data_IF_403074281027
#
_entry.id   IF_403074281027
#
_cell.length_a   1.000
_cell.length_b   1.000
_cell.length_c   1.000
_cell.angle_alpha   90.00
_cell.angle_beta   90.00
_cell.angle_gamma   90.00
#
_symmetry.space_group_name_H-M   'P 1'
#
loop_
_entity.id
_entity.type
_entity.pdbx_description
1 polymer ?
#
# COMPACT_ATOMS: atom_id res chain seq x y z
N UNK A 1 -5.59 12.40 -5.35
CA UNK A 1 -5.72 13.97 -5.02
C UNK A 1 -6.92 14.29 -3.33
N UNK A 2 -7.58 13.13 -2.82
CA UNK A 2 -8.55 13.73 -1.69
C UNK A 2 -6.61 13.53 -0.43
N UNK A 3 -6.43 12.91 -0.14
CA UNK A 3 -5.29 12.77 0.48
C UNK A 3 -4.22 14.29 0.66
N UNK A 4 -3.96 14.55 -0.86
CA UNK A 4 -3.48 16.23 -0.82
C UNK A 4 -4.05 17.22 -0.67
N UNK A 5 -5.54 17.24 -0.64
CA UNK A 5 -6.16 18.20 -0.39
C UNK A 5 -6.36 18.05 1.21
N UNK A 6 -6.40 16.75 1.87
CA UNK A 6 -6.36 17.08 3.52
C UNK A 6 -5.16 17.39 3.88
N UNK A 7 -4.02 16.97 3.20
CA UNK A 7 -2.52 17.42 3.82
C UNK A 7 -2.53 19.12 3.59
N UNK A 8 -3.01 19.72 2.27
CA UNK A 8 -3.04 20.94 2.17
C UNK A 8 -4.04 21.94 3.48
N UNK A 9 -5.10 20.97 3.90
CA UNK A 9 -6.00 21.83 4.89
C UNK A 9 -5.16 21.61 6.46
N UNK A 10 -5.00 20.63 6.53
CA UNK A 10 -3.85 20.69 7.93
C UNK A 10 -2.80 21.57 7.78
N UNK A 11 -2.26 21.93 6.94
CA UNK A 11 -1.24 23.20 6.69
C UNK A 11 -1.62 24.66 6.90
N UNK A 12 -3.16 24.54 6.04
CA UNK A 12 -3.74 25.76 6.67
C UNK A 12 -4.26 26.19 7.85
N UNK A 13 -4.50 24.91 8.81
CA UNK A 13 -5.05 25.06 10.13
C UNK A 13 -3.63 25.65 10.85
N UNK A 14 -2.29 25.18 10.75
CA UNK A 14 -1.25 24.98 11.54
C UNK A 14 -0.92 26.34 11.08
N UNK A 15 -0.98 27.25 10.01
CA UNK A 15 -0.05 28.72 9.75
C UNK A 15 -1.09 29.25 10.42
N UNK A 16 -2.75 29.23 10.83
CA UNK A 16 -3.46 29.93 10.85
C UNK A 16 -3.69 29.82 12.28
N UNK A 17 -2.59 28.88 13.11
CA UNK A 17 -2.67 28.82 14.75
C UNK A 17 -1.19 29.56 15.08
N UNK A 18 -0.50 29.34 14.09
CA UNK A 18 1.20 30.16 14.04
C UNK A 18 0.50 32.02 14.27
N UNK A 19 -0.40 32.02 13.21
CA UNK A 19 -1.01 33.56 13.10
C UNK A 19 -2.02 34.01 14.49
N UNK A 20 -2.16 32.93 15.10
CA UNK A 20 -3.10 33.37 16.50
C UNK A 20 -2.09 33.62 17.32
N UNK A 21 -1.24 32.53 17.40
CA UNK A 21 0.04 32.86 18.38
C UNK A 21 0.74 34.20 18.17
N UNK A 22 1.45 34.71 17.21
CA UNK A 22 1.64 36.37 16.80
C UNK A 22 0.77 37.23 17.30
N UNK A 23 -0.49 36.64 17.00
CA UNK A 23 -1.17 37.98 17.22
C UNK A 23 -1.32 38.05 19.13
N UNK A 24 -1.36 37.03 19.65
CA UNK A 24 -1.08 36.89 21.20
C UNK A 24 -0.04 37.62 21.57
N UNK A 25 1.21 37.75 20.95
CA UNK A 25 2.27 38.48 21.23
C UNK A 25 2.01 39.96 21.04
N UNK A 26 1.64 40.10 19.46
CA UNK A 26 1.09 41.83 19.45
C UNK A 26 0.24 42.35 20.63
N UNK A 27 -0.48 42.24 20.88
CA UNK A 27 -1.46 42.02 22.20
C UNK A 27 -0.77 42.20 23.19
N UNK A 28 0.16 41.20 23.77
CA UNK A 28 0.84 41.28 25.37
C UNK A 28 1.79 42.74 24.88
N UNK A 29 2.36 42.95 23.74
CA UNK A 29 3.17 44.19 24.17
C UNK A 29 2.63 45.28 23.92
N UNK A 30 1.05 45.41 23.39
CA UNK A 30 -0.16 46.14 22.90
C UNK A 30 -0.16 46.99 24.85
N UNK A 31 -0.47 46.03 25.11
CA UNK A 31 -1.08 45.99 26.55
C UNK A 31 -0.07 46.63 27.53
N UNK A 32 1.14 45.62 27.72
CA UNK A 32 2.49 45.35 28.83
C UNK A 32 2.98 47.06 28.25
N UNK A 33 2.86 47.44 27.12
CA UNK A 33 3.98 48.57 27.02
C UNK A 33 3.21 49.87 26.65
N UNK A 34 2.00 49.82 27.01
CA UNK A 34 0.75 50.83 26.69
C UNK A 34 1.23 52.67 26.68
N UNK A 35 2.38 52.83 28.00
CA UNK A 35 2.80 54.38 28.04
C UNK A 35 3.69 54.45 26.90
N UNK A 36 4.55 53.04 26.54
CA UNK A 36 5.18 53.75 25.37
C UNK A 36 4.51 53.95 24.12
N UNK A 37 3.17 53.55 23.95
CA UNK A 37 3.09 53.49 22.72
C UNK A 37 2.10 54.72 22.45
N UNK A 38 1.63 55.33 23.77
CA UNK A 38 0.84 56.83 24.22
C UNK A 38 2.00 57.46 24.09
N UNK A 39 3.20 57.05 24.30
CA UNK A 39 4.52 58.16 24.10
C UNK A 39 4.84 58.55 22.47
N UNK A 40 4.61 57.62 22.02
CA UNK A 40 5.04 57.41 20.25
C UNK A 40 3.72 58.27 19.83
N UNK A 41 2.68 58.78 20.26
CA UNK A 41 1.55 59.37 19.68
C UNK A 41 0.68 58.51 18.88
N UNK A 42 0.88 56.85 19.35
CA UNK A 42 -0.18 56.03 18.49
C UNK A 42 -1.17 55.54 19.40
N UNK A 43 -2.16 56.26 19.72
CA UNK A 43 -3.76 55.78 19.99
C UNK A 43 -4.57 55.48 18.91
N UNK A 44 -5.31 53.86 19.46
CA UNK A 44 -6.24 53.50 18.49
C UNK A 44 -6.98 53.02 19.61
N UNK A 45 -7.58 53.94 19.98
CA UNK A 45 -9.36 53.87 20.72
C UNK A 45 -10.01 52.73 20.48
N UNK A 46 -9.96 52.13 18.84
CA UNK A 46 -10.79 51.17 18.84
C UNK A 46 -9.83 49.57 19.73
N UNK A 47 -9.13 49.84 19.50
CA UNK A 47 -8.26 48.46 20.11
C UNK A 47 -7.67 48.40 21.51
N UNK A 48 -8.01 49.73 22.04
CA UNK A 48 -8.33 49.87 23.65
C UNK A 48 -9.58 49.14 24.00
N UNK A 49 -10.49 49.88 23.49
CA UNK A 49 -12.11 49.35 23.73
C UNK A 49 -12.03 47.55 23.74
N UNK A 50 -11.56 47.13 22.93
CA UNK A 50 -11.64 45.56 22.50
C UNK A 50 -10.66 45.10 23.85
N UNK A 51 -9.77 45.44 23.77
CA UNK A 51 -8.78 44.58 24.76
C UNK A 51 -9.51 45.29 26.41
N UNK A 52 -9.80 46.14 26.75
CA UNK A 52 -10.34 46.49 28.05
C UNK A 52 -11.34 45.46 27.86
N UNK A 53 -12.81 45.22 27.01
CA UNK A 53 -13.66 43.84 26.81
C UNK A 53 -13.17 42.70 27.42
N UNK A 54 -12.08 42.53 26.84
CA UNK A 54 -11.12 41.12 26.93
C UNK A 54 -11.00 40.78 28.75
N UNK A 55 -10.49 42.45 29.11
CA UNK A 55 -9.78 42.07 29.66
C UNK A 55 -11.17 41.81 31.09
N UNK A 56 -12.01 42.98 31.19
CA UNK A 56 -13.55 42.22 31.94
C UNK A 56 -13.83 41.76 31.81
N UNK A 57 -13.70 40.51 30.43
CA UNK A 57 -14.61 39.30 30.50
C UNK A 57 -13.64 38.24 30.70
N UNK A 58 -12.28 38.16 30.24
CA UNK A 58 -11.52 37.11 30.68
C UNK A 58 -10.03 37.11 31.34
N UNK A 59 -10.42 38.49 32.09
CA UNK A 59 -9.35 38.09 32.69
C UNK A 59 -7.74 38.30 32.45
N UNK A 60 -7.59 38.44 30.64
CA UNK A 60 -6.30 37.78 30.00
C UNK A 60 -5.07 38.30 30.43
N UNK A 61 -5.32 39.56 30.95
CA UNK A 61 -4.33 40.77 30.90
C UNK A 61 -4.06 40.86 32.32
N UNK A 62 -4.50 39.96 33.39
CA UNK A 62 -4.10 40.00 34.45
C UNK A 62 -2.71 39.84 35.02
N UNK A 63 -2.21 38.92 34.49
CA UNK A 63 -0.87 38.66 34.89
C UNK A 63 -0.37 38.54 33.13
N UNK A 64 1.32 39.07 33.36
CA UNK A 64 2.13 38.74 31.85
C UNK A 64 2.36 37.47 31.83
N UNK A 65 2.35 36.38 32.37
CA UNK A 65 1.96 34.80 32.10
C UNK A 65 1.19 34.63 31.12
N UNK A 66 0.10 34.72 31.65
CA UNK A 66 -1.49 34.36 30.59
C UNK A 66 -1.08 34.51 29.04
N UNK A 67 -1.42 35.53 28.75
CA UNK A 67 -1.05 35.95 27.41
C UNK A 67 0.37 34.98 26.90
N UNK A 68 0.74 35.28 27.37
CA UNK A 68 2.43 34.08 26.97
C UNK A 68 2.80 33.00 27.17
N UNK A 69 1.88 32.33 28.24
CA UNK A 69 1.20 31.19 27.96
C UNK A 69 0.34 30.89 26.84
N UNK A 70 -0.77 31.48 26.55
CA UNK A 70 -1.36 31.25 25.31
C UNK A 70 -0.67 31.67 23.95
N UNK A 71 0.08 32.55 23.63
CA UNK A 71 0.75 32.22 22.77
C UNK A 71 1.39 31.07 22.64
N UNK A 72 2.26 30.39 22.95
CA UNK A 72 3.07 29.18 23.42
C UNK A 72 2.39 28.33 22.80
N UNK A 73 0.83 28.12 23.62
CA UNK A 73 -0.13 27.13 23.48
C UNK A 73 -0.09 26.95 21.93
N UNK A 74 -0.78 28.14 21.26
CA UNK A 74 -0.47 28.18 19.72
C UNK A 74 0.31 27.63 19.23
N UNK A 75 1.35 28.11 18.92
CA UNK A 75 2.51 27.94 19.00
C UNK A 75 3.08 26.57 18.98
N UNK A 76 2.87 25.61 19.98
CA UNK A 76 2.91 24.64 20.28
C UNK A 76 2.12 23.70 19.47
N UNK A 77 0.61 24.07 19.10
CA UNK A 77 -0.24 23.51 18.49
C UNK A 77 0.25 23.81 16.65
N UNK A 78 0.72 24.68 16.62
CA UNK A 78 1.40 24.97 14.72
C UNK A 78 2.29 24.26 14.65
N UNK A 79 3.14 23.59 15.73
CA UNK A 79 4.37 23.13 14.91
C UNK A 79 3.24 21.26 14.91
N UNK A 80 2.99 20.60 15.28
CA UNK A 80 2.50 19.23 15.69
C UNK A 80 2.29 19.05 14.31
N UNK A 81 1.96 19.40 13.12
CA UNK A 81 1.09 18.79 11.92
C UNK A 81 2.27 19.01 10.80
N UNK A 82 3.56 20.08 11.00
CA UNK A 82 4.51 20.15 10.05
C UNK A 82 5.68 19.26 9.85
N UNK A 83 5.01 19.05 7.98
CA UNK A 83 6.50 18.30 7.24
C UNK A 83 7.74 18.93 7.26
N UNK A 84 8.42 18.14 8.27
CA UNK A 84 9.62 18.94 8.33
C UNK A 84 10.68 18.46 7.10
N UNK A 85 11.21 18.67 5.94
CA UNK A 85 12.49 17.76 5.09
C UNK A 85 13.24 17.28 5.82
N UNK A 86 13.89 15.79 5.96
CA UNK A 86 14.89 15.12 6.34
C UNK A 86 16.11 15.76 6.06
N UNK A 87 16.97 16.77 6.52
CA UNK A 87 18.57 17.12 6.20
C UNK A 87 18.98 17.31 7.28
N UNK A 88 18.76 17.22 8.39
CA UNK A 88 20.35 17.48 9.17
C UNK A 88 19.82 16.69 10.75
N UNK A 89 20.92 16.04 11.15
CA UNK A 89 21.59 14.97 12.13
C UNK A 89 21.34 16.17 13.52
N UNK A 90 20.36 16.43 14.21
CA UNK A 90 19.54 17.20 14.95
C UNK A 90 19.76 16.31 16.07
N UNK A 91 20.95 16.55 17.11
CA UNK A 91 20.85 16.12 19.04
C UNK A 91 19.85 16.43 19.78
N UNK A 92 19.21 16.19 20.46
CA UNK A 92 18.47 16.14 21.47
C UNK A 92 19.05 17.13 22.21
N UNK A 93 20.56 17.22 22.76
CA UNK A 93 21.18 18.34 23.35
C UNK A 93 21.00 20.03 22.89
N UNK A 94 21.09 19.97 21.37
CA UNK A 94 20.67 21.12 20.69
C UNK A 94 19.05 21.49 20.89
N UNK A 95 18.45 20.75 20.90
CA UNK A 95 16.47 20.92 20.66
C UNK A 95 16.40 21.34 22.35
N UNK A 96 16.90 20.73 23.53
CA UNK A 96 16.93 21.11 24.83
C UNK A 96 17.64 22.61 24.61
N UNK A 97 18.83 22.68 24.60
CA UNK A 97 19.47 24.52 25.08
C UNK A 97 18.76 25.47 24.26
N UNK A 98 18.18 25.10 22.88
CA UNK A 98 17.28 26.19 21.89
C UNK A 98 15.81 26.59 22.74
N UNK A 99 15.73 25.31 23.61
CA UNK A 99 13.93 25.13 24.36
C UNK A 99 14.26 26.33 25.57
N UNK A 100 15.39 25.55 26.22
CA UNK A 100 15.40 26.44 27.49
C UNK A 100 16.06 27.87 27.06
N UNK A 101 17.09 28.37 26.17
CA UNK A 101 17.20 29.47 25.91
C UNK A 101 16.00 30.60 25.42
N UNK A 102 15.09 29.72 25.10
CA UNK A 102 13.77 29.87 24.62
C UNK A 102 12.52 30.38 25.79
N UNK A 103 12.70 29.34 26.58
CA UNK A 103 12.24 29.68 28.06
C UNK A 103 12.74 31.10 28.73
N UNK A 104 14.05 30.79 29.05
CA UNK A 104 14.62 32.31 29.31
C UNK A 104 14.14 33.50 28.71
N UNK A 105 14.43 33.62 27.42
CA UNK A 105 14.43 35.14 26.90
C UNK A 105 12.96 35.40 26.85
N UNK A 106 11.86 34.68 26.63
CA UNK A 106 10.37 34.66 26.59
C UNK A 106 9.72 34.72 28.06
N UNK A 107 10.10 34.28 28.71
CA UNK A 107 8.68 33.92 30.16
C UNK A 107 10.07 35.04 31.43
N UNK A 108 11.06 35.02 31.24
CA UNK A 108 12.29 35.59 32.30
C UNK A 108 12.55 37.34 31.78
N UNK A 109 11.95 37.58 31.21
CA UNK A 109 12.28 39.33 30.56
C UNK A 109 11.19 40.47 31.63
N UNK A 110 10.59 40.22 32.11
CA UNK A 110 9.72 40.91 32.95
C UNK A 110 10.43 42.02 33.80
N UNK A 111 11.37 42.00 34.29
CA UNK A 111 12.55 43.24 35.26
C UNK A 111 13.02 44.17 33.58
N UNK A 112 12.78 43.58 32.41
CA UNK A 112 13.36 44.59 31.57
C UNK A 112 11.98 46.07 31.32
N UNK A 113 11.03 45.50 31.90
CA UNK A 113 9.89 47.01 31.73
C UNK A 113 10.37 47.82 32.54
N UNK A 114 10.92 47.22 33.98
CA UNK A 114 11.20 48.12 34.74
C UNK A 114 12.69 49.26 34.85
N UNK A 115 13.66 48.66 33.77
CA UNK A 115 14.61 49.53 34.04
C UNK A 115 14.56 51.12 33.95
N UNK A 116 15.99 51.81 34.31
CA UNK A 116 15.96 52.85 34.56
C UNK A 116 16.22 54.07 32.98
N UNK A 117 15.79 53.42 31.68
CA UNK A 117 15.51 54.09 31.05
C UNK A 117 14.21 54.69 30.38
N UNK A 118 14.19 55.54 29.10
CA UNK A 118 13.30 55.85 28.49
C UNK A 118 11.48 54.63 28.61
N UNK A 119 10.37 55.21 28.39
CA UNK A 119 9.89 53.72 27.92
C UNK A 119 9.61 53.29 27.19
N UNK A 120 10.04 53.79 26.43
CA UNK A 120 10.44 53.63 24.57
C UNK A 120 11.39 52.56 24.34
N UNK A 121 12.22 52.73 25.51
CA UNK A 121 13.54 51.63 24.89
C UNK A 121 13.43 50.41 25.84
N UNK A 122 12.75 50.56 27.26
CA UNK A 122 12.15 49.50 27.60
C UNK A 122 11.76 48.58 26.77
N UNK A 123 10.48 49.50 26.02
CA UNK A 123 9.59 48.22 25.31
C UNK A 123 10.21 47.72 24.04
N UNK A 124 10.98 48.44 23.40
CA UNK A 124 11.90 47.73 21.92
C UNK A 124 13.18 46.70 22.97
N UNK A 125 13.56 46.84 24.12
CA UNK A 125 14.30 45.61 24.76
C UNK A 125 13.60 44.15 24.79
N UNK A 126 12.65 44.77 25.91
CA UNK A 126 11.17 43.91 25.88
C UNK A 126 10.84 43.15 24.65
N UNK A 127 10.54 43.55 23.71
CA UNK A 127 9.99 43.26 21.96
C UNK A 127 10.92 42.31 21.45
N UNK A 128 12.26 42.51 21.79
CA UNK A 128 13.14 41.49 21.15
C UNK A 128 13.87 40.56 21.87
N UNK A 129 13.94 40.75 23.66
CA UNK A 129 13.66 39.51 24.05
C UNK A 129 12.66 38.39 24.07
N UNK A 130 11.53 38.79 23.84
CA UNK A 130 10.15 38.27 23.45
C UNK A 130 10.17 37.29 22.15
N UNK A 131 10.85 38.19 20.62
CA UNK A 131 10.64 37.69 19.44
C UNK A 131 11.76 36.57 19.49
N UNK A 132 12.76 36.90 19.92
CA UNK A 132 13.91 35.75 20.46
C UNK A 132 13.60 35.19 20.50
N UNK A 133 12.81 34.67 21.85
CA UNK A 133 12.23 33.70 22.61
C UNK A 133 11.74 32.94 22.17
N UNK A 134 10.58 33.57 21.17
CA UNK A 134 9.31 32.95 20.35
C UNK A 134 9.52 32.18 18.83
N UNK A 135 11.37 33.02 18.53
CA UNK A 135 11.34 32.50 17.67
C UNK A 135 12.71 30.84 18.23
N UNK A 136 13.33 30.59 19.34
CA UNK A 136 13.38 29.74 19.74
C UNK A 136 13.15 29.15 20.16
N UNK A 137 11.48 29.00 20.48
CA UNK A 137 10.41 27.76 20.86
C UNK A 137 9.76 27.49 19.37
N UNK A 138 9.86 28.09 18.16
CA UNK A 138 9.01 27.72 17.24
C UNK A 138 10.33 26.88 16.29
N UNK A 139 11.63 27.15 16.51
CA UNK A 139 12.49 26.32 15.88
C UNK A 139 12.62 25.06 17.10
N UNK A 140 12.52 24.93 18.13
CA UNK A 140 12.39 23.70 19.18
C UNK A 140 11.06 23.27 18.76
N UNK A 141 10.13 23.74 18.96
CA UNK A 141 9.23 22.75 18.46
C UNK A 141 8.57 22.44 17.02
N UNK A 142 9.36 22.69 15.99
CA UNK A 142 9.78 22.17 14.83
C UNK A 142 10.51 20.53 14.45
N UNK A 143 11.50 20.82 15.53
CA UNK A 143 12.55 19.78 16.01
C UNK A 143 11.92 18.71 16.56
N UNK A 144 11.22 19.28 17.77
CA UNK A 144 10.33 17.77 18.21
C UNK A 144 9.76 17.39 17.70
N UNK A 145 8.79 18.00 16.86
CA UNK A 145 7.40 17.26 16.14
C UNK A 145 8.24 16.43 14.71
N UNK A 146 9.46 16.64 14.57
CA UNK A 146 10.10 15.46 13.67
C UNK A 146 10.94 14.51 14.56
N UNK A 147 10.93 14.82 15.75
CA UNK A 147 11.37 13.73 16.21
C UNK A 147 10.26 12.43 16.50
N UNK A 148 9.07 12.97 16.70
CA UNK A 148 7.83 12.78 17.36
C UNK A 148 6.96 11.55 16.19
N UNK A 149 7.36 11.69 15.37
CA UNK A 149 6.92 10.87 13.55
C UNK A 149 7.11 9.36 13.69
N UNK A 150 7.63 8.81 14.75
CA UNK A 150 8.19 7.79 14.07
C UNK A 150 7.04 6.72 14.72
N UNK A 151 6.22 7.25 15.46
CA UNK A 151 4.86 6.24 15.91
C UNK A 151 3.32 6.64 15.84
N UNK A 152 2.84 7.70 15.37
CA UNK A 152 1.58 8.48 15.35
C UNK A 152 0.63 8.45 13.82
N UNK A 153 1.42 7.87 13.02
CA UNK A 153 0.87 8.02 11.86
C UNK A 153 1.36 6.42 11.08
N UNK A 154 1.21 5.62 11.54
CA UNK A 154 1.71 4.10 10.35
C UNK A 154 0.97 4.26 9.08
N UNK A 155 1.39 3.54 8.14
CA UNK A 155 0.56 3.71 7.36
C UNK A 155 -0.11 2.62 7.04
N UNK A 156 -1.70 3.20 6.53
CA UNK A 156 -2.69 2.08 6.95
C UNK A 156 -2.06 1.38 6.16
N UNK A 157 -1.32 1.34 5.38
CA UNK A 157 -0.76 -0.12 3.85
C UNK A 157 0.60 0.08 4.40
N UNK A 158 0.86 -0.73 5.62
CA UNK A 158 2.03 -1.13 5.90
C UNK A 158 1.91 -2.54 6.28
N UNK A 159 2.34 -3.29 6.13
CA UNK A 159 2.81 -5.00 6.33
C UNK A 159 2.05 -5.18 7.84
N UNK A 160 2.00 -4.71 8.49
CA UNK A 160 1.87 -5.06 9.99
C UNK A 160 -0.25 -5.85 9.35
N UNK A 161 -0.31 -4.30 8.69
CA UNK A 161 -1.62 -3.49 8.77
C UNK A 161 -2.80 -4.70 7.36
N UNK A 162 -1.37 -5.10 6.65
CA UNK A 162 -1.92 -5.53 5.29
C UNK A 162 -1.91 -7.09 5.55
N UNK A 163 -1.50 -7.48 6.76
CA UNK A 163 -0.84 -9.04 7.13
C UNK A 163 -2.45 -9.23 7.60
N UNK A 164 -2.62 -10.73 7.53
CA UNK A 164 -3.45 -11.12 7.93
C UNK A 164 -3.19 -12.88 8.04
N UNK A 165 -3.59 -13.77 9.30
CA UNK A 165 -3.83 -14.88 9.20
C UNK A 165 -4.45 -16.01 8.44
N UNK A 166 -3.33 -16.89 7.84
CA UNK A 166 -3.83 -17.48 6.33
C UNK A 166 -4.03 -19.17 7.20
N UNK A 167 -4.60 -20.12 6.48
CA UNK A 167 -4.70 -21.85 6.79
C UNK A 167 -3.36 -21.44 6.86
N UNK A 168 -3.50 -22.44 7.96
CA UNK A 168 -1.80 -23.49 8.70
C UNK A 168 -2.50 -24.59 8.47
N UNK A 169 -3.22 -25.19 8.36
CA UNK A 169 -4.06 -26.61 8.27
C UNK A 169 -3.80 -27.14 7.01
N UNK A 170 -3.23 -28.25 6.92
CA UNK A 170 -2.69 -29.10 6.15
C UNK A 170 -4.06 -29.82 5.78
N UNK A 171 -5.13 -29.55 4.83
CA UNK A 171 -6.11 -30.47 4.57
C UNK A 171 -6.06 -31.43 3.49
N UNK A 172 -6.17 -32.65 3.68
CA UNK A 172 -5.66 -33.66 2.58
C UNK A 172 -7.14 -34.43 2.20
N UNK A 173 -7.28 -34.49 1.24
CA UNK A 173 -8.46 -36.15 0.89
C UNK A 173 -7.64 -36.49 -0.69
N UNK A 174 -8.88 -36.89 -1.08
CA UNK A 174 -8.42 -38.44 -2.00
C UNK A 174 -8.11 -37.24 -3.35
N UNK A 175 -8.62 -36.18 -3.39
CA UNK A 175 -8.47 -35.05 -4.54
C UNK A 175 -7.82 -34.00 -4.46
N UNK A 176 -7.45 -33.57 -3.39
CA UNK A 176 -7.44 -32.17 -3.20
C UNK A 176 -5.19 -31.59 -3.36
N UNK A 177 -4.62 -30.45 -3.26
CA UNK A 177 -3.74 -30.06 -4.01
C UNK A 177 -3.46 -29.06 -2.97
N UNK A 178 -2.05 -29.26 -2.45
CA UNK A 178 -1.65 -28.81 -0.96
C UNK A 178 -0.46 -28.12 -1.45
N UNK A 179 -0.39 -26.96 -1.66
CA UNK A 179 0.77 -26.32 -1.50
C UNK A 179 1.72 -25.28 -0.40
N UNK A 180 2.46 -25.58 0.13
CA UNK A 180 3.22 -24.95 1.06
C UNK A 180 3.34 -23.88 0.98
N UNK A 181 3.40 -23.55 1.84
CA UNK A 181 3.59 -21.64 2.23
C UNK A 181 3.95 -20.89 3.28
N UNK A 182 4.63 -19.64 3.57
CA UNK A 182 5.09 -18.72 4.05
C UNK A 182 4.61 -17.29 4.23
N UNK A 183 3.75 -16.83 5.35
CA UNK A 183 3.54 -15.51 5.37
C UNK A 183 3.67 -14.95 6.77
N UNK A 184 3.66 -13.78 6.60
CA UNK A 184 4.16 -12.75 8.16
C UNK A 184 2.80 -12.55 8.48
N UNK A 185 2.58 -12.54 9.79
CA UNK A 185 1.38 -12.14 10.69
C UNK A 185 1.88 -11.81 11.90
N UNK A 186 1.90 -10.56 12.13
CA UNK A 186 1.82 -10.12 13.67
C UNK A 186 3.32 -9.90 13.79
N UNK A 187 4.65 -9.55 13.08
CA UNK A 187 5.14 -9.49 12.89
C UNK A 187 6.32 -10.61 13.33
N UNK A 188 5.82 -12.24 13.04
CA UNK A 188 6.43 -13.38 12.88
C UNK A 188 6.04 -13.98 11.73
N UNK A 189 6.68 -14.84 11.72
CA UNK A 189 7.04 -15.89 10.02
C UNK A 189 6.41 -17.23 10.40
N UNK A 190 4.80 -17.52 9.49
CA UNK A 190 4.47 -18.76 9.82
C UNK A 190 4.12 -19.27 8.57
N UNK A 191 4.69 -20.69 9.11
CA UNK A 191 4.48 -21.73 7.73
C UNK A 191 2.59 -21.84 7.37
N UNK A 192 2.47 -21.93 6.37
CA UNK A 192 1.06 -21.94 5.70
C UNK A 192 0.30 -22.83 4.62
N UNK A 193 -0.52 -23.05 4.29
CA UNK A 193 -0.70 -24.05 3.08
C UNK A 193 -2.30 -23.34 2.47
N UNK A 194 -1.70 -23.43 0.82
CA UNK A 194 -2.71 -23.55 0.19
C UNK A 194 -3.37 -24.52 -0.37
N UNK A 195 -5.00 -25.05 0.28
CA UNK A 195 -5.41 -26.11 0.06
C UNK A 195 -6.38 -25.92 -0.73
N UNK A 196 -6.18 -26.51 -2.01
CA UNK A 196 -6.74 -26.50 -3.65
C UNK A 196 -7.75 -28.30 -3.13
N UNK A 197 -8.85 -28.09 -2.32
CA UNK A 197 -9.75 -28.74 -1.15
C UNK A 197 -10.64 -30.07 -3.00
N UNK A 198 -10.96 -29.27 -3.65
CA UNK A 198 -11.44 -30.02 -4.53
C UNK A 198 -11.42 -29.04 -6.36
N UNK A 199 -10.04 -29.81 -7.10
CA UNK A 199 -9.74 -28.75 -8.15
C UNK A 199 -10.24 -29.06 -9.13
N UNK A 200 -11.50 -29.79 -8.85
CA UNK A 200 -12.52 -30.52 -10.19
C UNK A 200 -13.56 -29.21 -10.50
N UNK A 201 -13.50 -27.49 -10.00
CA UNK A 201 -14.08 -26.48 -10.24
C UNK A 201 -13.29 -25.66 -10.97
N UNK A 202 -12.16 -26.38 -11.38
CA UNK A 202 -11.10 -25.45 -12.29
C UNK A 202 -10.49 -24.96 -11.46
N UNK A 203 -8.86 -24.49 -11.71
CA UNK A 203 -7.74 -24.15 -11.01
C UNK A 203 -7.15 -23.30 -12.30
N UNK A 204 -7.24 -21.83 -12.01
CA UNK A 204 -6.00 -21.09 -12.55
C UNK A 204 -5.01 -20.56 -12.36
N UNK A 205 -3.73 -19.84 -12.79
CA UNK A 205 -2.24 -19.88 -12.24
C UNK A 205 -2.48 -18.67 -13.19
N UNK A 206 -2.10 -17.39 -12.43
CA UNK A 206 -1.87 -16.23 -13.24
C UNK A 206 -0.67 -15.60 -12.86
N UNK A 207 0.63 -15.43 -13.92
CA UNK A 207 1.66 -14.70 -12.95
C UNK A 207 2.31 -14.36 -14.56
N UNK A 208 3.70 -13.52 -14.54
CA UNK A 208 4.36 -12.99 -15.95
C UNK A 208 5.25 -14.15 -16.29
N UNK A 209 6.13 -14.32 -16.97
CA UNK A 209 6.43 -15.23 -17.53
C UNK A 209 8.07 -15.01 -15.98
N UNK A 210 8.28 -16.00 -15.75
CA UNK A 210 9.53 -16.09 -15.29
C UNK A 210 9.20 -15.92 -13.63
N UNK A 211 7.69 -15.92 -13.06
CA UNK A 211 7.45 -16.04 -11.78
C UNK A 211 7.22 -17.15 -11.53
N UNK A 212 7.85 -18.27 -11.49
CA UNK A 212 7.77 -19.16 -10.78
C UNK A 212 6.69 -20.18 -10.84
N UNK A 213 5.84 -20.03 -11.50
CA UNK A 213 4.36 -21.08 -11.72
C UNK A 213 4.46 -22.35 -11.78
N UNK A 214 5.55 -22.32 -12.98
CA UNK A 214 5.58 -24.01 -13.15
C UNK A 214 6.07 -24.81 -11.92
N UNK A 215 7.37 -24.20 -11.59
CA UNK A 215 8.31 -24.53 -10.06
C UNK A 215 7.29 -24.63 -8.91
N UNK A 216 6.46 -23.70 -8.60
CA UNK A 216 5.71 -23.42 -7.10
C UNK A 216 4.00 -23.93 -7.43
N UNK A 217 3.67 -24.30 -8.56
CA UNK A 217 2.30 -24.68 -8.53
C UNK A 217 2.18 -25.66 -9.38
N UNK A 218 2.76 -25.76 -11.18
CA UNK A 218 2.28 -27.02 -11.65
C UNK A 218 3.18 -28.29 -11.46
N UNK A 219 4.22 -28.00 -10.68
CA UNK A 219 5.07 -29.21 -10.85
C UNK A 219 4.11 -29.88 -9.45
N UNK A 220 3.95 -29.24 -8.13
CA UNK A 220 3.35 -29.32 -7.42
C UNK A 220 1.82 -30.06 -7.67
N UNK A 221 1.03 -29.82 -8.76
CA UNK A 221 -0.14 -29.94 -9.37
C UNK A 221 0.07 -31.53 -9.91
N UNK A 222 1.19 -31.95 -10.50
CA UNK A 222 1.85 -33.15 -11.29
C UNK A 222 1.79 -34.27 -10.51
N UNK A 223 2.39 -33.59 -9.28
CA UNK A 223 3.03 -34.74 -8.45
C UNK A 223 1.79 -35.36 -7.55
N UNK A 224 1.09 -34.08 -7.04
CA UNK A 224 0.04 -34.64 -6.19
C UNK A 224 -0.80 -35.63 -6.88
N UNK A 225 -0.93 -34.85 -7.86
CA UNK A 225 -2.65 -35.78 -9.11
C UNK A 225 -2.09 -37.10 -9.11
N UNK A 226 -0.77 -37.65 -9.95
CA UNK A 226 0.10 -38.55 -10.41
C UNK A 226 0.24 -39.62 -8.82
N UNK A 227 0.28 -38.94 -8.02
CA UNK A 227 0.43 -39.75 -6.67
C UNK A 227 -0.52 -40.15 -5.57
N UNK A 228 -1.92 -39.34 -6.61
CA UNK A 228 -2.64 -39.75 -5.71
C UNK A 228 -3.68 -40.74 -7.04
N UNK A 229 -3.08 -41.60 -7.65
CA UNK A 229 -3.73 -42.41 -8.83
C UNK A 229 -4.52 -41.95 -10.07
N UNK A 230 -4.27 -40.47 -10.50
CA UNK A 230 -5.59 -39.54 -11.51
C UNK A 230 -4.26 -39.62 -12.81
N UNK A 231 -5.01 -40.19 -13.67
CA UNK A 231 -5.14 -39.63 -15.44
C UNK A 231 -4.66 -38.61 -15.46
N UNK A 232 -3.28 -37.94 -16.03
CA UNK A 232 -3.17 -36.77 -15.99
C UNK A 232 -3.32 -36.41 -17.76
N UNK A 233 -3.79 -35.45 -18.21
CA UNK A 233 -3.33 -35.09 -19.95
C UNK A 233 -2.61 -33.79 -19.82
N UNK A 234 -1.22 -33.11 -19.97
CA UNK A 234 -0.25 -32.33 -19.78
C UNK A 234 -0.16 -31.64 -20.94
N UNK A 235 -0.45 -30.54 -20.90
CA UNK A 235 0.38 -29.41 -22.43
C UNK A 235 1.84 -28.98 -21.84
N UNK A 236 2.98 -29.71 -22.63
CA UNK A 236 4.14 -29.48 -21.95
C UNK A 236 4.51 -28.67 -23.61
N UNK A 237 4.42 -27.40 -23.10
CA UNK A 237 4.92 -26.43 -24.02
C UNK A 237 6.24 -26.01 -24.35
N UNK A 238 7.15 -26.59 -23.49
CA UNK A 238 8.54 -26.78 -23.51
C UNK A 238 9.06 -28.09 -23.46
N UNK A 239 8.84 -28.71 -24.05
CA UNK A 239 9.15 -30.17 -24.09
C UNK A 239 10.30 -30.61 -24.19
N UNK A 240 11.13 -31.31 -22.95
CA UNK A 240 10.58 -32.46 -21.95
C UNK A 240 10.44 -31.37 -20.51
N UNK A 241 9.90 -30.50 -20.42
CA UNK A 241 10.21 -30.39 -18.74
C UNK A 241 9.30 -30.54 -18.18
N UNK A 242 7.80 -30.53 -18.41
CA UNK A 242 6.90 -31.15 -17.65
C UNK A 242 6.64 -32.48 -17.68
N UNK A 243 7.26 -33.04 -18.88
CA UNK A 243 6.99 -34.83 -19.73
C UNK A 243 7.65 -35.34 -18.51
N UNK A 244 9.12 -34.98 -18.17
CA UNK A 244 10.24 -35.61 -17.29
C UNK A 244 10.01 -35.81 -16.09
N UNK A 245 9.19 -34.67 -15.73
CA UNK A 245 8.68 -34.88 -14.05
C UNK A 245 7.43 -35.73 -13.54
N UNK A 246 6.91 -35.89 -14.90
CA UNK A 246 5.11 -36.59 -14.69
C UNK A 246 5.41 -38.01 -15.09
N UNK A 247 6.51 -38.35 -15.82
CA UNK A 247 7.38 -39.89 -16.04
C UNK A 247 8.06 -40.30 -15.01
N UNK A 248 8.55 -39.44 -14.37
CA UNK A 248 9.18 -39.97 -13.23
C UNK A 248 7.92 -40.23 -11.72
N UNK A 249 7.55 -39.15 -11.68
CA UNK A 249 6.59 -39.77 -10.63
C UNK A 249 5.43 -40.17 -10.98
N UNK A 250 5.19 -40.66 -12.28
CA UNK A 250 4.50 -42.11 -12.48
C UNK A 250 4.92 -43.14 -12.43
N UNK A 251 6.39 -43.43 -12.32
CA UNK A 251 7.29 -44.73 -12.26
C UNK A 251 7.27 -44.82 -10.83
N UNK A 252 7.10 -43.97 -9.87
CA UNK A 252 7.04 -43.79 -8.60
C UNK A 252 5.70 -44.33 -8.09
N UNK A 253 5.04 -44.12 -8.37
CA UNK A 253 3.49 -44.37 -7.88
C UNK A 253 3.13 -44.96 -8.96
N UNK A 254 3.23 -46.09 -9.86
CA UNK A 254 2.38 -46.83 -10.37
C UNK A 254 1.91 -48.28 -9.77
N UNK A 255 2.42 -48.54 -8.79
CA UNK A 255 1.49 -48.90 -8.11
C UNK A 255 0.32 -49.27 -7.13
N UNK A 256 0.35 -47.54 -7.09
CA UNK A 256 -0.85 -46.83 -6.58
C UNK A 256 -2.24 -46.89 -7.62
N UNK A 257 -1.85 -47.09 -8.56
CA UNK A 257 -2.83 -47.11 -9.32
C UNK A 257 -3.82 -48.59 -9.44
N UNK A 258 -5.42 -48.73 -9.62
CA UNK A 258 -5.75 -50.47 -9.95
C UNK A 258 -5.65 -50.42 -11.07
N UNK A 259 -5.11 -49.50 -12.19
CA UNK A 259 -5.36 -50.37 -13.55
C UNK A 259 -3.67 -49.40 -13.53
N UNK A 260 -3.14 -50.20 -14.28
CA UNK A 260 -1.35 -49.48 -14.53
C UNK A 260 -1.68 -48.45 -15.66
N UNK A 261 -1.73 -47.31 -15.61
CA UNK A 261 -1.35 -46.18 -17.22
C UNK A 261 0.04 -46.35 -17.78
N UNK A 262 -0.99 -45.98 -19.07
CA UNK A 262 0.56 -46.20 -20.13
C UNK A 262 0.79 -44.34 -20.11
N UNK A 263 1.85 -43.85 -20.40
CA UNK A 263 2.37 -43.11 -21.05
C UNK A 263 2.64 -42.55 -22.07
N UNK A 264 1.94 -41.89 -23.02
CA UNK A 264 1.89 -41.10 -24.38
C UNK A 264 1.97 -39.99 -24.28
N UNK A 265 2.89 -39.72 -25.53
CA UNK A 265 3.48 -38.28 -25.59
C UNK A 265 3.18 -38.01 -27.39
N UNK A 266 2.31 -37.01 -27.65
CA UNK A 266 2.28 -36.49 -28.93
C UNK A 266 2.95 -35.26 -29.36
N UNK A 267 4.29 -35.57 -30.14
CA UNK A 267 5.10 -34.01 -30.34
C UNK A 267 4.94 -33.50 -31.78
N UNK A 268 4.79 -32.52 -31.73
CA UNK A 268 4.28 -31.96 -33.17
C UNK A 268 6.13 -31.55 -33.84
N UNK A 269 6.89 -31.42 -32.68
CA UNK A 269 8.15 -30.91 -33.39
C UNK A 269 8.99 -32.08 -33.48
N UNK A 270 9.22 -32.92 -32.82
CA UNK A 270 9.98 -34.39 -32.87
C UNK A 270 9.08 -35.31 -32.98
N UNK A 271 8.80 -35.78 -34.59
CA UNK A 271 7.63 -36.94 -34.69
C UNK A 271 8.26 -38.35 -33.92
N UNK A 272 9.43 -38.63 -34.33
CA UNK A 272 10.29 -39.55 -33.64
C UNK A 272 10.15 -39.82 -32.54
N UNK A 273 10.02 -38.85 -31.41
CA UNK A 273 9.63 -38.87 -29.84
C UNK A 273 8.33 -39.18 -29.59
N UNK A 274 7.37 -38.76 -30.46
CA UNK A 274 5.65 -38.39 -30.49
C UNK A 274 5.45 -40.26 -30.78
N UNK A 275 4.28 -40.69 -29.98
CA UNK A 275 3.67 -41.69 -30.41
C UNK A 275 2.35 -41.33 -31.47
N UNK A 276 1.79 -42.24 -32.20
CA UNK A 276 1.18 -41.93 -33.24
C UNK A 276 -0.66 -42.10 -32.94
N UNK A 277 -1.05 -40.96 -33.39
CA UNK A 277 -2.21 -41.09 -33.03
C UNK A 277 -3.50 -40.69 -34.64
N UNK A 278 -4.27 -41.53 -34.80
CA UNK A 278 -5.22 -40.64 -35.88
C UNK A 278 -6.55 -40.00 -34.95
N UNK A 279 -6.27 -39.03 -34.92
CA UNK A 279 -8.13 -38.35 -34.65
C UNK A 279 -9.15 -38.89 -35.18
N UNK A 280 -9.08 -39.72 -36.83
CA UNK A 280 -9.89 -39.23 -37.65
C UNK A 280 -10.01 -40.95 -37.79
N UNK A 281 -9.90 -42.16 -36.45
CA UNK A 281 -9.76 -43.08 -36.99
C UNK A 281 -11.14 -43.57 -37.00
N UNK A 282 -11.72 -44.34 -38.02
CA UNK A 282 -13.08 -45.17 -38.01
C UNK A 282 -13.57 -45.89 -37.02
N UNK A 283 -12.43 -45.82 -35.89
CA UNK A 283 -13.29 -46.73 -34.87
C UNK A 283 -13.67 -46.19 -33.58
N UNK A 284 -13.60 -44.42 -34.07
CA UNK A 284 -13.91 -43.35 -33.08
C UNK A 284 -15.18 -42.66 -33.47
N UNK A 285 -15.85 -42.93 -34.77
CA UNK A 285 -16.73 -42.30 -35.62
C UNK A 285 -18.06 -43.28 -36.18
N UNK A 286 -18.46 -43.26 -34.29
CA UNK A 286 -20.06 -43.82 -34.11
C UNK A 286 -21.13 -43.48 -35.22
N UNK A 287 -21.38 -42.31 -34.99
CA UNK A 287 -22.23 -41.70 -35.85
C UNK A 287 -21.22 -40.16 -36.45
N UNK A 288 -22.30 -40.00 -38.01
CA UNK A 288 -22.02 -38.99 -38.87
C UNK A 288 -21.52 -37.61 -37.87
N UNK A 289 -22.34 -37.38 -36.60
CA UNK A 289 -21.48 -36.48 -35.75
C UNK A 289 -20.49 -36.22 -35.27
N UNK A 290 -19.92 -37.62 -34.81
CA UNK A 290 -18.49 -37.67 -34.83
C UNK A 290 -17.50 -37.00 -35.75
N UNK A 291 -17.59 -37.64 -37.40
CA UNK A 291 -17.04 -36.66 -38.37
C UNK A 291 -17.40 -35.04 -38.39
N UNK A 292 -18.57 -35.12 -38.20
CA UNK A 292 -18.65 -33.37 -38.71
C UNK A 292 -17.96 -32.85 -37.23
N UNK A 293 -18.12 -32.97 -36.02
CA UNK A 293 -17.52 -32.36 -34.69
C UNK A 293 -15.59 -32.60 -35.24
N UNK A 294 -15.52 -33.86 -35.66
CA UNK A 294 -14.03 -33.78 -36.04
C UNK A 294 -13.36 -32.64 -37.26
N UNK A 295 -14.42 -32.56 -38.79
CA UNK A 295 -14.50 -31.75 -39.42
C UNK A 295 -14.70 -30.05 -38.95
N UNK A 296 -15.34 -30.10 -37.81
CA UNK A 296 -15.84 -28.39 -37.25
C UNK A 296 -14.53 -28.32 -36.70
N UNK A 297 -13.55 -29.04 -35.69
CA UNK A 297 -12.76 -29.21 -34.80
C UNK A 297 -11.70 -28.47 -35.83
N UNK A 298 -11.20 -29.17 -36.73
CA UNK A 298 -9.81 -29.10 -37.36
C UNK A 298 -10.23 -27.54 -38.54
N UNK A 299 -11.24 -27.26 -38.83
CA UNK A 299 -11.35 -26.16 -39.96
C UNK A 299 -11.34 -25.26 -38.79
N UNK A 300 -12.38 -25.09 -38.07
CA UNK A 300 -12.03 -23.94 -37.28
C UNK A 300 -10.92 -23.47 -36.62
N UNK A 301 -10.06 -24.50 -36.47
CA UNK A 301 -8.63 -24.21 -35.68
C UNK A 301 -7.52 -23.72 -36.99
N UNK A 302 -7.57 -24.41 -38.46
CA UNK A 302 -7.11 -24.17 -39.66
C UNK A 302 -6.85 -22.28 -39.73
N UNK A 303 -8.65 -22.11 -39.94
CA UNK A 303 -8.44 -20.59 -39.69
C UNK A 303 -9.78 -20.08 -38.56
N UNK A 304 -9.09 -19.28 -37.59
CA UNK A 304 -9.41 -18.94 -36.75
C UNK A 304 -10.45 -17.38 -36.75
N UNK A 305 -10.43 -17.01 -37.84
CA UNK A 305 -11.50 -16.35 -38.66
C UNK A 305 -12.72 -16.30 -38.67
N UNK A 306 -13.07 -17.87 -38.66
CA UNK A 306 -14.30 -18.85 -38.80
C UNK A 306 -14.95 -18.83 -37.72
N UNK A 307 -14.41 -18.76 -36.64
CA UNK A 307 -14.97 -19.00 -35.52
C UNK A 307 -16.47 -17.68 -35.07
N UNK A 308 -15.71 -16.23 -35.83
CA UNK A 308 -16.89 -15.64 -35.54
C UNK A 308 -17.91 -15.28 -36.63
N UNK A 309 -17.82 -16.62 -37.29
CA UNK A 309 -18.54 -16.23 -38.21
C UNK A 309 -19.49 -17.97 -38.51
N UNK A 310 -19.55 -18.13 -37.74
CA UNK A 310 -19.86 -19.48 -37.51
C UNK A 310 -21.69 -19.55 -38.27
N UNK A 311 -22.62 -20.19 -39.10
CA UNK A 311 -23.27 -20.26 -39.55
C UNK A 311 -23.59 -19.25 -41.24
N UNK A 312 -22.54 -18.70 -40.87
CA UNK A 312 -22.31 -18.62 -42.61
C UNK A 312 -21.65 -19.71 -43.90
N UNK A 313 -22.36 -19.27 -45.15
CA UNK A 313 -22.36 -20.80 -46.24
C UNK A 313 -20.99 -21.17 -46.13
N UNK A 314 -20.00 -19.76 -46.98
CA UNK A 314 -18.86 -20.37 -46.91
C UNK A 314 -17.87 -20.83 -45.74
N UNK A 315 -18.32 -20.46 -44.51
CA UNK A 315 -17.99 -21.40 -43.39
C UNK A 315 -18.21 -22.54 -43.26
N UNK A 316 -19.68 -23.11 -42.97
CA UNK A 316 -20.44 -24.18 -43.18
C UNK A 316 -20.29 -25.13 -43.93
N UNK A 317 -20.32 -24.68 -45.46
CA UNK A 317 -19.92 -25.72 -46.73
C UNK A 317 -18.78 -26.94 -46.66
N UNK A 318 -17.47 -26.14 -46.49
CA UNK A 318 -16.60 -26.90 -46.81
C UNK A 318 -16.00 -27.84 -44.92
N UNK A 319 -16.93 -27.22 -43.96
CA UNK A 319 -16.96 -28.16 -42.92
C UNK A 319 -17.49 -29.36 -43.59
N UNK A 320 -19.07 -29.17 -43.81
CA UNK A 320 -20.03 -30.43 -44.32
C UNK A 320 -19.19 -30.90 -45.03
N UNK A 321 -18.55 -30.29 -46.30
CA UNK A 321 -17.79 -31.45 -47.13
C UNK A 321 -16.67 -32.39 -46.41
N UNK A 322 -15.85 -31.95 -45.60
CA UNK A 322 -15.02 -32.41 -44.73
C UNK A 322 -15.55 -33.19 -43.87
N UNK A 323 -16.68 -33.55 -43.49
CA UNK A 323 -17.33 -34.54 -42.71
C UNK A 323 -17.82 -35.59 -43.12
N UNK A 324 -18.11 -35.07 -44.65
CA UNK A 324 -18.41 -36.15 -45.57
C UNK A 324 -17.35 -36.93 -46.00
N UNK A 325 -16.20 -36.53 -46.34
CA UNK A 325 -15.51 -36.69 -46.78
C UNK A 325 -15.03 -38.20 -45.42
N UNK A 326 -14.73 -37.22 -44.30
CA UNK A 326 -13.98 -38.92 -43.13
C UNK A 326 -15.08 -39.70 -43.29
N UNK A 327 -16.16 -39.24 -42.71
CA UNK A 327 -17.45 -40.30 -43.09
C UNK A 327 -17.49 -41.51 -44.11
N UNK A 328 -17.12 -41.12 -44.83
CA UNK A 328 -16.94 -41.88 -46.73
C UNK A 328 -16.02 -42.52 -46.51
N UNK A 329 -14.80 -42.13 -46.01
CA UNK A 329 -13.57 -42.80 -46.35
C UNK A 329 -13.51 -44.38 -45.36
#
# INVERSE_FOLDING_TARGET
>A
MQQEDDLRGLAKVMEFMRAISIIFIVVHIYWFCYQAIVDMGINIGVVDKILLNFQNTAGLFSNLLVTKVFAIIFLALSCLGTKGVKNQKMTWQKIYATFLGGLVLFFMNWWMLDLPFSPIVNMVIYTVTMTVGYILFLMSGVWISRMFKHNLMEDVFNVANESFMQETRLMENEYSVNLPTKFVYQGKEWDGWINVVNPFRATIVLGTPGSGKSYAVVNNYIKQTIAKGFATYIYDYKFDDLSVIAYNELLKNIDKYKVKPSFYVINFDDPRRSHRCNPINPKFMVDISDAYESAYTIMLNLNKTWIQKQGDFFVESPIILLAAIIWYL
#
